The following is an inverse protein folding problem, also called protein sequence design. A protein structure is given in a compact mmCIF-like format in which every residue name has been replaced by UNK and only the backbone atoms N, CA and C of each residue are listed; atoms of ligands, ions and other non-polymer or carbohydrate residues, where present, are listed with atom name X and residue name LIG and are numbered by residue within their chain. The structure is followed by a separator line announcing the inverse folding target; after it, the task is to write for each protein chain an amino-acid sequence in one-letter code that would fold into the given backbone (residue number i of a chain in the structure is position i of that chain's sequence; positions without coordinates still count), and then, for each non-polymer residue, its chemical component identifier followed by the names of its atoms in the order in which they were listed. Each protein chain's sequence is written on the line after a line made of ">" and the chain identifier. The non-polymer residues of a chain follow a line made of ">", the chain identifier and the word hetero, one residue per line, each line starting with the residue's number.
data_IF_641947328043
#
_entry.id   IF_641947328043
#
_cell.length_a   1.000
_cell.length_b   1.000
_cell.length_c   1.000
_cell.angle_alpha   90.00
_cell.angle_beta   90.00
_cell.angle_gamma   90.00
#
_symmetry.space_group_name_H-M   'P 1'
#
loop_
_entity.id
_entity.type
_entity.pdbx_description
1 polymer ?
#
# COMPACT_ATOMS: atom_id res chain seq x y z
N UNK A 1 77.80 -52.81 -46.24
CA UNK A 1 77.34 -52.80 -45.05
C UNK A 1 75.42 -52.35 -44.91
N UNK A 2 75.04 -51.82 -46.08
CA UNK A 2 73.57 -51.34 -46.24
C UNK A 2 72.75 -52.94 -45.58
N UNK A 3 72.69 -54.05 -46.48
CA UNK A 3 71.62 -54.75 -46.25
C UNK A 3 71.21 -55.75 -44.75
N UNK A 4 72.55 -55.45 -44.20
CA UNK A 4 72.24 -56.11 -43.12
C UNK A 4 71.06 -55.32 -41.95
N UNK A 5 71.01 -54.25 -42.18
CA UNK A 5 70.58 -52.79 -40.97
C UNK A 5 69.19 -53.09 -41.55
N UNK A 6 68.67 -53.33 -43.41
CA UNK A 6 67.20 -53.92 -43.47
C UNK A 6 66.66 -54.56 -42.93
N UNK A 7 67.60 -55.57 -43.21
CA UNK A 7 66.60 -57.35 -42.28
C UNK A 7 66.95 -57.02 -40.95
N UNK A 8 67.16 -56.68 -39.83
CA UNK A 8 67.08 -55.95 -38.58
C UNK A 8 65.82 -55.57 -38.67
N UNK A 9 65.79 -53.98 -39.07
CA UNK A 9 64.16 -53.30 -39.19
C UNK A 9 63.23 -54.40 -39.46
N UNK A 10 63.07 -55.46 -40.48
CA UNK A 10 62.03 -56.12 -41.05
C UNK A 10 61.96 -56.75 -39.88
N UNK A 11 62.87 -57.44 -39.03
CA UNK A 11 62.60 -58.66 -37.80
C UNK A 11 61.85 -58.01 -36.47
N UNK A 12 62.48 -56.52 -36.87
CA UNK A 12 61.55 -56.27 -35.39
C UNK A 12 60.09 -55.50 -35.70
N UNK A 13 59.59 -55.16 -36.89
CA UNK A 13 58.44 -54.96 -37.07
C UNK A 13 57.48 -56.33 -37.22
N UNK A 14 58.26 -57.12 -37.71
CA UNK A 14 57.46 -58.82 -37.74
C UNK A 14 57.11 -59.20 -36.30
N UNK A 15 57.84 -58.85 -35.08
CA UNK A 15 57.73 -59.01 -33.56
C UNK A 15 56.26 -58.05 -33.19
N UNK A 16 56.92 -56.55 -33.23
CA UNK A 16 55.54 -55.59 -32.95
C UNK A 16 54.13 -56.60 -33.69
N UNK A 17 53.81 -56.75 -35.00
CA UNK A 17 52.55 -56.99 -35.63
C UNK A 17 52.35 -58.23 -34.64
N UNK A 18 53.24 -59.16 -34.55
CA UNK A 18 52.35 -60.21 -33.63
C UNK A 18 51.80 -60.03 -32.44
N UNK A 19 52.63 -58.88 -31.57
CA UNK A 19 52.15 -58.26 -30.40
C UNK A 19 50.77 -57.71 -30.17
N UNK A 20 50.97 -57.20 -31.34
CA UNK A 20 49.55 -56.17 -31.40
C UNK A 20 47.93 -57.84 -32.05
N UNK A 21 48.90 -58.56 -32.92
CA UNK A 21 47.80 -59.58 -32.89
C UNK A 21 47.05 -59.83 -31.88
N UNK A 22 48.31 -60.51 -31.19
CA UNK A 22 47.45 -61.15 -29.83
C UNK A 22 46.85 -60.04 -28.97
N UNK A 23 46.62 -58.69 -28.27
CA UNK A 23 46.13 -57.97 -28.11
C UNK A 23 44.93 -57.85 -28.48
N UNK A 24 44.45 -57.51 -29.72
CA UNK A 24 43.35 -57.64 -30.07
C UNK A 24 42.68 -59.08 -30.10
N UNK A 25 43.33 -60.47 -30.00
CA UNK A 25 42.43 -61.58 -29.81
C UNK A 25 42.09 -61.18 -28.07
N UNK A 26 42.76 -60.95 -27.28
CA UNK A 26 42.12 -60.58 -25.69
C UNK A 26 41.03 -59.91 -26.08
N UNK A 27 40.96 -58.68 -26.48
CA UNK A 27 40.15 -57.40 -26.59
C UNK A 27 38.87 -58.78 -27.24
N UNK A 28 39.07 -59.19 -28.04
CA UNK A 28 37.64 -59.45 -28.60
C UNK A 28 36.91 -60.85 -27.92
N UNK A 29 37.91 -61.26 -26.63
CA UNK A 29 37.51 -62.26 -25.85
C UNK A 29 36.63 -62.35 -24.92
N UNK A 30 36.92 -60.32 -24.55
CA UNK A 30 36.55 -60.43 -23.36
C UNK A 30 35.32 -59.35 -23.85
N UNK A 31 35.11 -59.06 -25.10
CA UNK A 31 33.86 -58.23 -25.39
C UNK A 31 32.39 -59.43 -25.86
N UNK A 32 32.77 -60.59 -25.61
CA UNK A 32 31.95 -61.71 -25.77
C UNK A 32 30.85 -62.25 -24.74
N UNK A 33 31.62 -62.07 -23.65
CA UNK A 33 30.90 -62.99 -22.15
C UNK A 33 30.63 -61.76 -21.53
N UNK A 34 30.08 -60.21 -21.45
CA UNK A 34 29.28 -60.00 -21.36
C UNK A 34 27.89 -59.24 -22.32
N UNK A 35 27.16 -60.19 -22.20
CA UNK A 35 25.95 -60.54 -22.84
C UNK A 35 25.65 -61.68 -22.31
N UNK A 36 25.44 -61.76 -20.92
CA UNK A 36 24.47 -62.49 -19.97
C UNK A 36 23.63 -61.69 -19.45
N UNK A 37 22.23 -62.38 -19.64
CA UNK A 37 20.83 -61.78 -19.35
C UNK A 37 20.63 -61.18 -18.30
N UNK A 38 21.28 -60.05 -17.75
CA UNK A 38 20.62 -59.50 -16.59
C UNK A 38 19.22 -59.02 -16.57
N UNK A 39 18.12 -59.72 -16.60
CA UNK A 39 17.04 -59.20 -16.35
C UNK A 39 16.85 -58.65 -14.80
N UNK A 40 17.55 -57.81 -14.99
CA UNK A 40 17.17 -56.33 -14.06
C UNK A 40 15.53 -56.81 -13.82
N UNK A 41 14.37 -57.00 -12.46
CA UNK A 41 13.34 -56.97 -12.84
C UNK A 41 13.11 -55.61 -11.86
N UNK A 42 13.16 -54.52 -12.99
CA UNK A 42 12.66 -53.01 -12.66
C UNK A 42 11.52 -52.52 -12.00
N UNK A 43 10.31 -53.25 -12.25
CA UNK A 43 9.03 -53.61 -12.11
C UNK A 43 8.80 -53.05 -11.06
N UNK A 44 9.07 -53.26 -9.77
CA UNK A 44 8.03 -52.77 -8.78
C UNK A 44 8.45 -51.36 -7.87
N UNK A 45 9.52 -50.36 -8.79
CA UNK A 45 10.19 -49.35 -8.18
C UNK A 45 9.81 -47.94 -8.46
N UNK A 46 9.34 -48.17 -9.86
CA UNK A 46 8.86 -46.90 -10.41
C UNK A 46 7.43 -46.14 -9.64
N UNK A 47 6.34 -46.93 -9.06
CA UNK A 47 5.84 -46.23 -8.28
C UNK A 47 6.10 -45.53 -7.24
N UNK A 48 6.76 -45.63 -6.50
CA UNK A 48 7.20 -45.63 -5.12
C UNK A 48 8.58 -44.54 -5.67
N UNK A 49 9.23 -44.66 -6.77
CA UNK A 49 9.92 -42.92 -7.03
C UNK A 49 9.26 -41.68 -7.78
N UNK A 50 7.87 -42.06 -8.22
CA UNK A 50 6.92 -41.36 -8.32
C UNK A 50 6.11 -40.95 -7.05
N UNK A 51 5.62 -41.63 -6.13
CA UNK A 51 5.37 -40.68 -5.12
C UNK A 51 6.58 -40.16 -4.37
N UNK A 52 7.62 -40.80 -4.40
CA UNK A 52 8.47 -39.91 -3.75
C UNK A 52 8.67 -38.28 -4.25
N UNK A 53 8.49 -38.90 -5.40
CA UNK A 53 9.00 -37.12 -6.42
C UNK A 53 7.25 -36.16 -6.15
N UNK A 54 6.27 -37.11 -5.86
CA UNK A 54 5.08 -36.22 -5.98
C UNK A 54 4.97 -35.27 -4.41
N UNK A 55 5.76 -36.32 -3.39
CA UNK A 55 6.07 -35.43 -2.06
C UNK A 55 6.86 -34.76 -2.07
N UNK A 56 7.78 -34.52 -2.47
CA UNK A 56 9.05 -33.53 -2.87
C UNK A 56 8.73 -32.41 -3.69
N UNK A 57 7.74 -32.35 -4.81
CA UNK A 57 7.10 -31.26 -5.15
C UNK A 57 6.26 -30.51 -4.54
N UNK A 58 5.58 -31.28 -3.56
CA UNK A 58 4.53 -30.74 -2.89
C UNK A 58 5.05 -30.04 -1.57
N UNK A 59 6.25 -30.18 -1.64
CA UNK A 59 6.91 -29.77 -0.04
C UNK A 59 7.31 -28.32 -0.72
N UNK A 60 8.03 -28.37 -1.99
CA UNK A 60 8.50 -27.18 -2.23
C UNK A 60 7.60 -26.17 -2.90
N UNK A 61 6.33 -26.36 -3.00
CA UNK A 61 5.26 -24.84 -3.58
C UNK A 61 5.51 -23.87 -2.26
N UNK A 62 5.92 -23.48 -2.14
CA UNK A 62 5.25 -22.42 -1.05
C UNK A 62 3.74 -22.11 -1.01
N UNK A 63 2.95 -23.05 0.32
CA UNK A 63 2.13 -22.28 0.54
C UNK A 63 1.80 -20.63 0.98
N UNK A 64 1.32 -20.59 -0.46
CA UNK A 64 0.70 -18.77 -0.64
C UNK A 64 -0.01 -18.94 0.23
N UNK A 65 -0.47 -18.21 1.50
CA UNK A 65 -2.07 -18.41 1.72
C UNK A 65 -2.40 -17.31 1.53
N UNK A 66 -3.64 -17.76 0.31
CA UNK A 66 -4.64 -17.62 -0.21
C UNK A 66 -5.43 -17.20 0.80
N UNK A 67 -5.08 -15.61 1.24
CA UNK A 67 -6.04 -14.97 2.10
C UNK A 67 -7.37 -14.56 1.56
N UNK A 68 -8.16 -14.82 2.16
CA UNK A 68 -10.10 -14.83 1.87
C UNK A 68 -9.96 -12.81 2.12
N UNK A 69 -9.59 -12.50 1.47
CA UNK A 69 -9.98 -10.50 1.57
C UNK A 69 -11.38 -10.17 1.75
N UNK A 70 -11.99 -10.33 2.73
CA UNK A 70 -13.30 -9.98 2.54
C UNK A 70 -13.24 -8.55 2.54
N UNK A 71 -13.26 -8.30 1.53
CA UNK A 71 -13.45 -6.31 0.77
C UNK A 71 -15.33 -6.44 1.44
N UNK A 72 -15.14 -5.10 2.52
CA UNK A 72 -16.36 -4.95 2.84
C UNK A 72 -16.67 -3.64 1.73
N UNK A 73 -17.77 -3.66 1.12
CA UNK A 73 -17.98 -2.08 0.36
C UNK A 73 -18.92 -2.05 0.95
N UNK A 74 -17.99 -0.11 1.29
CA UNK A 74 -18.86 1.00 1.83
C UNK A 74 -19.47 1.79 0.37
N UNK A 75 -20.79 2.21 0.73
CA UNK A 75 -21.46 3.06 0.01
C UNK A 75 -21.65 3.98 -0.07
N UNK A 76 -21.22 4.68 -0.69
CA UNK A 76 -21.42 6.74 -1.09
C UNK A 76 -22.96 6.80 -1.30
N UNK A 77 -23.58 7.34 -0.57
CA UNK A 77 -24.98 7.70 -0.74
C UNK A 77 -25.07 9.72 -0.90
N UNK A 78 -25.32 10.26 -1.81
CA UNK A 78 -25.12 12.11 -1.98
C UNK A 78 -26.90 11.84 -2.14
N UNK A 79 -27.59 12.86 -1.53
CA UNK A 79 -28.71 13.22 -1.46
C UNK A 79 -29.05 15.19 -1.26
N UNK A 80 -29.68 15.28 -2.18
CA UNK A 80 -30.12 17.16 -2.49
C UNK A 80 -31.01 17.64 -1.32
N UNK A 81 -30.85 17.97 -0.34
CA UNK A 81 -31.97 18.29 0.33
C UNK A 81 -32.95 19.83 0.02
N UNK A 82 -32.10 20.43 -0.95
CA UNK A 82 -32.74 21.38 -1.26
C UNK A 82 -33.28 22.94 -0.50
N UNK A 83 -32.84 22.74 0.72
CA UNK A 83 -33.31 23.77 1.78
C UNK A 83 -33.01 25.13 1.81
N UNK A 84 -34.03 26.09 1.38
CA UNK A 84 -33.54 27.52 2.03
C UNK A 84 -34.87 27.99 2.84
N UNK A 85 -34.05 28.49 3.82
CA UNK A 85 -34.59 29.07 4.92
C UNK A 85 -34.00 30.46 5.06
N UNK A 86 -35.22 30.99 5.14
CA UNK A 86 -35.54 32.40 5.43
C UNK A 86 -36.31 32.88 6.81
N UNK A 87 -36.44 32.04 8.12
CA UNK A 87 -37.07 32.47 9.50
C UNK A 87 -36.48 31.43 10.21
N UNK A 88 -36.16 31.14 11.23
CA UNK A 88 -35.90 30.09 12.42
C UNK A 88 -36.64 29.35 11.94
N UNK A 89 -36.04 27.84 11.41
CA UNK A 89 -36.70 26.10 11.01
C UNK A 89 -35.88 25.53 12.08
N UNK A 90 -36.34 24.49 12.45
CA UNK A 90 -35.51 23.08 12.48
C UNK A 90 -36.08 22.24 10.99
N UNK A 91 -35.29 21.45 10.44
CA UNK A 91 -35.71 20.91 9.35
C UNK A 91 -34.75 18.85 9.92
N UNK A 92 -35.94 18.00 9.43
CA UNK A 92 -35.45 16.84 10.08
C UNK A 92 -34.84 16.18 8.66
N UNK A 93 -33.72 16.28 8.74
CA UNK A 93 -33.69 14.47 7.34
C UNK A 93 -33.57 13.33 7.69
N UNK A 94 -34.45 12.69 6.89
CA UNK A 94 -34.51 11.58 6.48
C UNK A 94 -33.61 10.37 5.80
N UNK A 95 -32.84 9.52 6.07
CA UNK A 95 -32.19 9.01 5.18
C UNK A 95 -32.93 8.26 3.98
N UNK A 96 -32.83 8.11 2.29
CA UNK A 96 -33.32 7.70 1.98
C UNK A 96 -33.49 6.02 1.70
N UNK A 97 -31.46 5.98 2.15
CA UNK A 97 -31.11 4.02 2.00
C UNK A 97 -31.19 4.42 3.17
N UNK A 98 -31.50 2.85 4.14
CA UNK A 98 -31.19 1.89 5.27
C UNK A 98 -29.96 1.59 5.23
N UNK A 99 -29.60 1.17 6.67
CA UNK A 99 -27.87 0.83 6.62
C UNK A 99 -27.13 1.36 8.26
N UNK A 100 -26.10 0.73 8.44
CA UNK A 100 -25.52 1.59 9.29
C UNK A 100 -24.46 2.74 8.67
N UNK A 101 -25.06 3.48 9.50
CA UNK A 101 -24.29 5.17 9.00
C UNK A 101 -22.85 5.08 9.64
N UNK A 102 -21.77 5.08 8.78
CA UNK A 102 -20.09 5.11 9.43
C UNK A 102 -19.79 6.45 8.70
N UNK A 103 -20.11 7.43 8.20
CA UNK A 103 -19.63 8.69 8.24
C UNK A 103 -21.05 9.93 7.27
N UNK A 104 -21.05 11.04 7.74
CA UNK A 104 -21.74 11.88 6.89
C UNK A 104 -21.42 13.36 6.76
N UNK A 105 -21.24 13.60 5.19
CA UNK A 105 -20.90 14.68 4.62
C UNK A 105 -22.19 15.87 4.50
N UNK A 106 -22.06 17.05 4.98
CA UNK A 106 -22.77 18.25 4.98
C UNK A 106 -22.27 19.38 4.17
N UNK A 107 -22.65 19.81 3.05
CA UNK A 107 -22.14 21.38 2.52
C UNK A 107 -23.52 22.03 2.36
N UNK A 108 -22.90 23.07 2.60
CA UNK A 108 -23.92 24.22 2.70
C UNK A 108 -23.53 25.62 2.86
N UNK A 109 -24.30 26.62 2.97
CA UNK A 109 -23.80 28.01 2.97
C UNK A 109 -24.68 28.40 3.83
N UNK A 110 -24.07 29.69 4.44
CA UNK A 110 -25.15 30.64 5.88
C UNK A 110 -25.14 32.13 5.22
N UNK A 111 -26.02 33.01 4.83
CA UNK A 111 -26.13 34.19 3.78
C UNK A 111 -27.00 34.45 5.24
N UNK A 112 -26.66 36.35 5.35
CA UNK A 112 -27.18 36.94 6.10
C UNK A 112 -26.99 36.84 7.52
N UNK A 113 -26.12 37.13 8.14
CA UNK A 113 -26.19 36.99 9.60
C UNK A 113 -26.56 35.95 10.43
N UNK A 114 -27.25 34.77 9.55
CA UNK A 114 -28.24 33.82 10.18
C UNK A 114 -27.06 32.65 11.22
N UNK A 115 -27.54 32.40 12.08
CA UNK A 115 -26.78 31.26 12.59
C UNK A 115 -27.38 29.60 12.20
N UNK A 116 -26.63 28.40 11.90
CA UNK A 116 -26.91 27.09 12.17
C UNK A 116 -26.39 26.16 12.82
N UNK A 117 -26.90 25.30 13.32
CA UNK A 117 -26.75 24.40 14.54
C UNK A 117 -27.27 22.87 13.70
N UNK A 118 -25.95 21.67 13.78
CA UNK A 118 -26.55 20.36 13.06
C UNK A 118 -26.53 19.37 14.16
N UNK A 119 -27.22 18.37 14.28
CA UNK A 119 -27.59 18.00 15.17
C UNK A 119 -27.53 16.29 14.73
N UNK A 120 -26.98 15.25 15.11
CA UNK A 120 -27.38 13.91 14.88
C UNK A 120 -28.03 13.36 15.85
N UNK A 121 -29.39 12.54 15.91
CA UNK A 121 -30.04 11.90 16.66
C UNK A 121 -30.04 10.77 16.30
N UNK A 122 -29.65 9.77 17.88
CA UNK A 122 -29.22 8.68 17.77
C UNK A 122 -29.82 7.65 18.88
N UNK A 123 -30.78 7.13 19.06
CA UNK A 123 -31.73 6.49 19.98
C UNK A 123 -32.43 7.88 20.95
N UNK A 124 -32.32 8.36 22.18
CA UNK A 124 -32.83 9.44 22.98
C UNK A 124 -31.91 10.05 22.87
N UNK A 125 -30.67 10.45 22.29
CA UNK A 125 -29.42 11.10 22.12
C UNK A 125 -29.43 12.12 21.32
N UNK A 126 -29.26 13.10 21.66
CA UNK A 126 -28.43 13.92 20.17
C UNK A 126 -27.19 14.79 20.28
N UNK A 127 -26.29 14.37 19.26
CA UNK A 127 -25.11 15.19 19.03
C UNK A 127 -24.85 16.50 18.73
N UNK A 128 -24.11 17.24 19.26
CA UNK A 128 -24.17 18.60 18.34
C UNK A 128 -22.81 18.12 17.45
N UNK A 129 -22.88 18.39 16.53
CA UNK A 129 -22.10 18.18 14.94
C UNK A 129 -21.47 19.53 14.53
N UNK A 130 -22.28 20.34 14.47
CA UNK A 130 -22.25 21.85 13.97
C UNK A 130 -22.66 23.01 14.76
N UNK A 131 -22.04 24.04 14.97
CA UNK A 131 -22.53 25.43 15.21
C UNK A 131 -21.86 26.44 15.08
N UNK A 132 -22.60 27.33 14.06
CA UNK A 132 -22.09 28.40 13.16
C UNK A 132 -21.80 29.53 14.37
N UNK A 133 -22.48 29.48 15.47
CA UNK A 133 -21.48 30.70 16.81
C UNK A 133 -20.19 30.25 16.73
N UNK A 134 -20.10 29.42 16.40
CA UNK A 134 -18.56 29.15 16.98
C UNK A 134 -17.52 29.61 15.98
N UNK A 135 -18.09 29.58 14.93
CA UNK A 135 -16.78 29.89 14.07
C UNK A 135 -16.26 31.02 13.98
N UNK A 136 -16.45 31.98 15.07
CA UNK A 136 -15.73 33.51 15.24
C UNK A 136 -14.84 33.28 15.97
N UNK A 137 -15.01 32.20 16.89
CA UNK A 137 -14.28 31.88 17.80
C UNK A 137 -12.68 31.42 16.81
N UNK A 138 -11.37 32.51 17.47
CA UNK A 138 -10.01 31.49 16.57
C UNK A 138 -9.93 30.34 16.68
N UNK A 139 -9.40 29.70 15.53
CA UNK A 139 -8.56 28.62 15.87
C UNK A 139 -9.81 27.40 14.97
N UNK A 140 -10.57 27.94 14.20
CA UNK A 140 -11.63 26.55 13.62
C UNK A 140 -11.68 26.90 12.56
N UNK A 141 -10.24 26.22 11.85
CA UNK A 141 -10.33 26.30 10.13
C UNK A 141 -10.17 24.87 9.77
N UNK A 142 -10.51 23.61 10.51
CA UNK A 142 -11.34 22.10 10.07
C UNK A 142 -11.88 21.58 10.64
N UNK A 143 -13.29 21.44 10.59
CA UNK A 143 -14.25 21.08 11.31
C UNK A 143 -14.35 19.36 10.80
N UNK A 144 -12.99 18.36 10.93
CA UNK A 144 -13.66 16.79 11.24
C UNK A 144 -14.11 16.96 12.95
N UNK A 145 -15.18 17.26 13.08
CA UNK A 145 -16.35 17.12 14.12
C UNK A 145 -16.23 16.35 14.68
N UNK A 146 -16.45 15.90 16.19
CA UNK A 146 -16.31 15.09 17.12
C UNK A 146 -17.80 15.06 17.62
N UNK A 147 -18.74 13.95 17.68
CA UNK A 147 -19.97 14.51 18.01
C UNK A 147 -20.01 13.78 19.36
N UNK A 148 -20.76 15.36 20.36
CA UNK A 148 -20.64 15.21 21.91
C UNK A 148 -22.19 15.08 22.04
N UNK A 149 -22.39 14.03 22.98
CA UNK A 149 -23.47 14.06 23.30
C UNK A 149 -24.38 14.87 24.11
N UNK A 150 -25.28 15.66 23.80
CA UNK A 150 -25.94 16.75 24.69
C UNK A 150 -26.95 16.02 26.22
N UNK A 151 -26.58 15.04 26.62
CA UNK A 151 -27.83 14.23 27.77
C UNK A 151 -27.10 14.67 29.11
N UNK A 152 -25.74 14.72 29.40
CA UNK A 152 -25.23 15.28 30.33
C UNK A 152 -24.77 16.07 31.28
N UNK A 153 -25.62 16.96 31.78
CA UNK A 153 -25.45 18.47 32.74
C UNK A 153 -24.63 17.61 33.80
N UNK A 154 -23.57 16.51 33.05
CA UNK A 154 -22.61 16.52 34.11
C UNK A 154 -21.26 17.33 33.86
N UNK A 155 -21.23 18.43 34.91
CA UNK A 155 -20.45 19.75 34.61
C UNK A 155 -19.40 18.62 34.42
N UNK A 156 -18.48 19.43 33.47
CA UNK A 156 -17.06 19.03 33.28
C UNK A 156 -16.34 19.65 33.92
N UNK A 157 -16.37 19.41 35.06
CA UNK A 157 -15.04 19.78 35.56
C UNK A 157 -13.82 19.41 34.54
N UNK A 158 -13.44 20.98 34.10
CA UNK A 158 -12.11 20.26 33.24
C UNK A 158 -10.82 19.81 34.69
N UNK A 159 -10.93 18.82 34.90
CA UNK A 159 -9.97 18.42 35.47
C UNK A 159 -8.43 18.10 34.80
N UNK A 160 -8.23 18.96 34.55
CA UNK A 160 -6.54 19.83 34.31
C UNK A 160 -5.91 18.04 34.63
N UNK A 161 -5.40 17.86 33.72
CA UNK A 161 -4.69 16.69 34.38
C UNK A 161 -3.15 16.94 34.50
N UNK A 162 -2.92 17.52 35.62
CA UNK A 162 -1.92 17.86 35.97
C UNK A 162 -1.03 16.97 35.92
N UNK A 163 0.08 16.32 34.39
CA UNK A 163 0.95 15.67 34.11
C UNK A 163 1.53 16.59 34.70
N UNK A 164 2.62 16.33 36.06
CA UNK A 164 3.40 16.72 36.39
C UNK A 164 4.77 16.13 35.92
N UNK A 165 4.89 16.61 34.39
CA UNK A 165 6.38 16.79 33.77
C UNK A 165 7.02 17.91 34.50
N UNK A 166 7.81 17.64 34.99
CA UNK A 166 8.89 18.86 35.03
C UNK A 166 9.35 19.25 34.16
N UNK A 167 9.23 20.11 32.98
CA UNK A 167 9.40 20.99 31.55
C UNK A 167 9.99 22.47 32.28
N UNK A 168 10.74 22.47 31.77
CA UNK A 168 11.56 23.83 32.49
C UNK A 168 11.05 24.92 30.93
N UNK A 169 10.29 25.83 31.05
CA UNK A 169 10.60 27.06 30.68
C UNK A 169 10.51 27.18 29.03
N UNK A 170 9.67 26.95 28.73
CA UNK A 170 9.22 27.18 26.73
C UNK A 170 8.07 27.57 26.22
N UNK A 171 7.73 28.81 26.03
CA UNK A 171 5.88 29.15 25.25
C UNK A 171 5.01 28.01 24.81
N UNK A 172 4.48 27.85 25.66
CA UNK A 172 3.22 26.80 24.75
C UNK A 172 2.22 27.63 24.04
N UNK A 173 2.98 28.29 22.93
CA UNK A 173 2.13 28.54 22.03
C UNK A 173 1.37 27.43 21.11
N UNK A 174 0.05 27.40 20.97
CA UNK A 174 -0.52 26.94 19.99
C UNK A 174 0.28 26.56 18.52
N UNK A 175 0.58 25.15 18.59
CA UNK A 175 1.11 24.57 17.04
C UNK A 175 0.06 24.68 16.14
N UNK A 176 0.07 25.52 15.52
CA UNK A 176 -1.27 25.93 14.09
C UNK A 176 -0.50 25.37 12.68
N UNK A 177 -1.06 24.75 11.92
CA UNK A 177 -1.09 23.95 10.51
C UNK A 177 -1.61 24.59 9.90
N UNK A 178 -1.56 25.71 9.35
CA UNK A 178 -2.07 26.10 7.86
C UNK A 178 -2.05 25.49 6.57
N UNK A 179 -3.01 25.12 6.07
CA UNK A 179 -2.80 24.34 4.67
C UNK A 179 -3.84 24.59 3.71
N UNK A 180 -3.16 25.25 2.69
CA UNK A 180 -3.86 25.77 1.45
C UNK A 180 -3.50 25.35 0.31
N UNK A 181 -4.75 24.55 0.19
CA UNK A 181 -5.17 23.87 -1.39
C UNK A 181 -4.91 25.11 -2.95
N UNK A 182 -3.49 25.68 -3.64
CA UNK A 182 -3.88 27.13 -4.32
C UNK A 182 -4.75 27.03 -5.70
N UNK A 183 -5.31 25.83 -5.24
CA UNK A 183 -6.37 25.62 -6.80
C UNK A 183 -6.50 24.25 -6.94
N UNK A 184 -7.70 23.86 -7.63
CA UNK A 184 -8.29 22.99 -8.33
C UNK A 184 -7.21 23.43 -9.40
N UNK A 185 -6.43 22.01 -9.38
CA UNK A 185 -5.54 21.41 -10.48
C UNK A 185 -4.84 22.39 -11.52
N UNK A 186 -3.69 22.68 -12.03
CA UNK A 186 -3.40 23.83 -12.99
C UNK A 186 -3.65 22.55 -14.00
N UNK A 187 -4.27 22.78 -15.54
CA UNK A 187 -3.94 21.77 -16.25
C UNK A 187 -2.57 22.40 -17.17
N UNK A 188 -1.40 21.85 -16.78
CA UNK A 188 -0.04 22.01 -17.35
C UNK A 188 -0.31 21.28 -18.74
N UNK A 189 0.59 21.31 -19.82
CA UNK A 189 0.40 21.00 -21.52
C UNK A 189 0.42 19.20 -21.58
N UNK A 190 -0.30 18.94 -21.90
CA UNK A 190 -0.55 17.32 -22.63
C UNK A 190 -1.37 16.67 -20.82
N UNK A 191 -2.68 17.42 -20.84
CA UNK A 191 -3.36 16.46 -19.91
C UNK A 191 -3.00 15.91 -18.18
N UNK A 192 -1.90 17.09 -18.03
CA UNK A 192 -1.66 16.79 -16.28
C UNK A 192 -2.01 17.62 -15.89
N UNK A 193 -2.49 17.49 -14.67
CA UNK A 193 -2.87 18.23 -13.54
C UNK A 193 -1.84 18.70 -12.76
N UNK A 194 -1.37 19.82 -12.46
CA UNK A 194 0.09 20.19 -11.44
C UNK A 194 -1.07 20.61 -10.00
N UNK A 195 -1.08 19.76 -8.87
CA UNK A 195 -1.59 20.19 -7.44
C UNK A 195 -0.60 20.17 -6.78
N UNK A 196 -0.40 21.64 -6.20
CA UNK A 196 0.41 22.40 -5.53
C UNK A 196 -0.10 22.08 -4.13
N UNK A 197 0.62 22.17 -2.90
CA UNK A 197 0.35 22.82 -1.56
C UNK A 197 0.88 23.50 -0.69
N UNK A 198 0.45 24.66 -0.62
CA UNK A 198 1.08 25.68 0.41
C UNK A 198 0.46 25.24 1.90
N UNK A 199 1.40 24.70 3.13
CA UNK A 199 1.39 24.59 4.00
C UNK A 199 2.53 25.82 4.95
N UNK A 200 2.22 26.42 6.46
CA UNK A 200 2.73 26.83 7.16
C UNK A 200 2.93 26.28 8.31
N UNK A 201 3.50 26.43 9.46
CA UNK A 201 3.78 26.26 10.78
C UNK A 201 4.01 27.19 11.42
N UNK A 202 3.50 27.03 12.75
CA UNK A 202 3.63 28.19 13.56
C UNK A 202 5.09 28.11 14.31
N UNK A 203 5.40 26.84 14.23
CA UNK A 203 6.77 26.28 15.12
C UNK A 203 8.07 25.99 14.35
N UNK A 204 9.41 25.74 15.04
CA UNK A 204 10.40 25.59 13.55
C UNK A 204 10.33 24.12 13.61
N UNK A 205 9.66 23.62 12.21
CA UNK A 205 9.75 22.10 11.65
C UNK A 205 10.85 21.48 11.75
N UNK A 206 11.30 20.70 11.72
CA UNK A 206 12.25 19.93 11.46
C UNK A 206 11.24 19.06 9.84
N UNK A 207 11.72 19.78 8.93
CA UNK A 207 11.21 19.31 7.32
C UNK A 207 12.08 18.10 6.96
N UNK A 208 13.05 17.37 7.71
CA UNK A 208 13.71 16.18 7.34
C UNK A 208 13.12 14.74 7.80
N UNK A 209 11.64 15.45 8.51
CA UNK A 209 10.35 14.41 9.64
C UNK A 209 9.56 14.95 9.08
N UNK A 210 9.21 15.68 7.57
CA UNK A 210 7.60 15.97 7.10
C UNK A 210 7.44 14.77 5.78
N UNK A 211 6.17 14.68 5.74
CA UNK A 211 5.77 13.96 4.73
C UNK A 211 4.50 14.58 4.22
N UNK A 212 3.88 14.38 2.69
CA UNK A 212 2.86 14.86 2.47
C UNK A 212 1.93 13.44 2.32
N UNK A 213 0.89 13.24 2.67
CA UNK A 213 0.01 11.79 1.82
C UNK A 213 -0.98 12.29 1.03
N UNK A 214 -0.95 12.28 -0.34
CA UNK A 214 -1.99 12.43 -1.06
C UNK A 214 -2.86 11.48 -1.17
N UNK A 215 -4.20 11.98 -1.20
CA UNK A 215 -5.17 10.74 -1.31
C UNK A 215 -6.01 11.06 -2.96
N UNK A 216 -5.21 10.01 -3.76
CA UNK A 216 -6.25 9.85 -5.12
C UNK A 216 -7.69 9.27 -5.01
N UNK A 217 -8.70 9.55 -4.93
CA UNK A 217 -9.73 8.60 -4.72
C UNK A 217 -9.34 7.31 -3.76
N UNK A 218 -9.30 6.23 -4.09
CA UNK A 218 -8.68 5.13 -2.98
C UNK A 218 -7.18 4.67 -3.04
N UNK A 219 -6.01 5.43 -3.95
CA UNK A 219 -4.93 5.44 -4.07
C UNK A 219 -4.44 6.41 -3.09
N UNK A 220 -3.27 5.85 -2.35
CA UNK A 220 -2.19 6.85 -1.57
C UNK A 220 -0.78 6.97 -1.55
N UNK A 221 -0.59 8.54 -1.64
CA UNK A 221 0.75 8.32 -2.76
C UNK A 221 1.50 8.94 -0.93
N UNK A 222 2.63 8.70 -0.85
CA UNK A 222 3.37 9.60 -0.06
C UNK A 222 4.47 10.35 -0.56
N UNK A 223 4.72 11.75 -0.55
CA UNK A 223 5.72 12.41 -0.85
C UNK A 223 6.92 13.11 0.58
N UNK A 224 8.07 13.24 0.68
CA UNK A 224 9.01 13.54 2.06
C UNK A 224 9.55 12.56 2.94
N UNK A 225 9.92 12.51 3.80
CA UNK A 225 10.46 11.71 4.57
C UNK A 225 10.68 10.53 4.97
N UNK A 226 11.15 9.69 4.07
CA UNK A 226 11.23 8.06 4.40
C UNK A 226 10.46 7.75 5.83
N UNK A 227 10.72 8.08 6.82
CA UNK A 227 10.29 7.83 8.31
C UNK A 227 8.85 7.88 8.46
N UNK A 228 8.78 8.93 7.69
CA UNK A 228 7.35 9.91 7.81
C UNK A 228 6.39 8.94 6.98
N UNK A 229 6.74 8.19 5.72
CA UNK A 229 5.88 7.84 4.76
C UNK A 229 6.03 6.00 5.07
N UNK A 230 6.72 5.32 5.97
CA UNK A 230 6.78 3.99 6.45
C UNK A 230 6.27 4.11 7.57
N UNK A 231 5.75 5.14 8.51
CA UNK A 231 4.89 4.62 9.65
C UNK A 231 3.34 4.90 9.08
N UNK A 232 3.34 5.57 8.14
CA UNK A 232 1.94 5.16 6.98
C UNK A 232 1.86 4.13 6.11
N UNK A 233 2.79 3.39 5.85
CA UNK A 233 2.94 2.00 5.38
C UNK A 233 2.84 2.44 3.61
N UNK A 234 3.81 3.78 3.55
CA UNK A 234 3.62 3.72 1.86
C UNK A 234 5.18 4.48 1.70
N UNK A 235 5.13 3.85 0.27
CA UNK A 235 6.91 4.12 -0.59
C UNK A 235 6.58 5.64 -0.20
N UNK A 236 7.81 6.37 -0.21
CA UNK A 236 8.28 7.49 -0.32
C UNK A 236 8.31 8.25 -1.33
N UNK A 237 8.44 9.20 -1.98
CA UNK A 237 8.76 9.74 -3.01
C UNK A 237 8.54 11.09 -3.36
N UNK A 238 10.00 11.77 -3.77
CA UNK A 238 10.02 13.58 -4.02
C UNK A 238 10.34 14.19 -2.20
N UNK A 239 9.97 15.41 -2.13
CA UNK A 239 10.17 15.80 -1.13
C UNK A 239 8.63 16.24 -1.02
N UNK A 240 8.67 16.49 0.49
CA UNK A 240 7.03 16.75 0.83
C UNK A 240 6.31 17.65 0.36
N UNK A 241 7.16 18.79 0.07
CA UNK A 241 6.45 20.11 -0.75
C UNK A 241 6.21 19.53 -2.50
N UNK A 242 6.85 18.69 -3.20
CA UNK A 242 6.48 18.49 -4.22
C UNK A 242 4.88 18.08 -5.09
N UNK A 243 4.63 19.46 -5.72
CA UNK A 243 3.67 18.60 -6.50
C UNK A 243 3.24 17.91 -6.84
N UNK A 244 1.81 17.35 -6.65
CA UNK A 244 1.40 16.25 -7.24
C UNK A 244 0.68 16.11 -8.66
N UNK A 245 1.41 14.99 -9.25
CA UNK A 245 1.37 15.33 -11.43
C UNK A 245 0.00 13.82 -11.32
N UNK A 246 -1.21 14.73 -11.81
CA UNK A 246 -2.21 13.81 -12.31
C UNK A 246 -2.46 13.79 -13.41
N UNK A 247 -2.31 12.59 -14.22
CA UNK A 247 -2.96 12.45 -15.57
C UNK A 247 -4.12 10.84 -15.29
N UNK A 248 -4.80 11.08 -17.16
CA UNK A 248 -5.94 9.81 -16.84
C UNK A 248 -5.00 8.68 -16.48
N UNK A 249 -5.31 7.87 -16.15
CA UNK A 249 -4.92 6.35 -15.83
C UNK A 249 -3.73 6.51 -14.38
N UNK A 250 -3.25 7.43 -14.71
CA UNK A 250 -2.18 7.61 -13.55
C UNK A 250 -2.83 7.58 -11.78
N UNK A 251 -2.22 6.82 -10.90
CA UNK A 251 -2.82 6.50 -9.87
C UNK A 251 -4.98 5.86 -9.89
N UNK A 252 -4.81 5.51 -11.09
CA UNK A 252 -6.02 4.94 -11.05
C UNK A 252 -7.00 5.98 -11.31
N UNK A 253 -6.49 7.35 -11.76
CA UNK A 253 -7.15 8.70 -11.99
C UNK A 253 -8.64 8.53 -13.64
N UNK A 254 -9.60 8.77 -12.90
CA UNK A 254 -10.54 8.75 -13.60
C UNK A 254 -10.65 10.33 -14.25
N UNK A 255 -12.01 10.20 -15.38
CA UNK A 255 -12.74 11.89 -15.46
C UNK A 255 -12.84 12.62 -14.49
N UNK A 256 -13.32 12.37 -13.41
CA UNK A 256 -13.67 12.69 -11.80
C UNK A 256 -12.62 12.14 -10.53
N UNK A 257 -12.07 13.05 -10.24
CA UNK A 257 -11.07 12.52 -9.13
C UNK A 257 -11.26 13.09 -8.22
N UNK A 258 -11.17 12.78 -6.67
CA UNK A 258 -11.01 13.79 -5.75
C UNK A 258 -9.78 13.36 -4.72
N UNK A 259 -9.47 14.42 -4.73
CA UNK A 259 -8.00 14.38 -4.20
C UNK A 259 -8.04 15.52 -3.27
N UNK A 260 -6.94 14.66 -1.88
CA UNK A 260 -7.07 15.82 -0.62
C UNK A 260 -5.18 15.51 -0.34
N UNK A 261 -4.88 16.39 0.20
CA UNK A 261 -3.71 15.92 0.88
C UNK A 261 -3.95 16.29 2.53
N UNK A 262 -2.46 15.79 3.04
CA UNK A 262 -2.48 16.28 4.30
C UNK A 262 -0.96 15.74 4.79
N UNK A 263 -0.06 16.57 5.65
CA UNK A 263 1.26 17.13 5.68
C UNK A 263 0.72 16.50 7.34
#
# INVERSE_FOLDING_TARGET
>A
MSNKKAASEREELIKEIKEIKEINRQIKGYSKDSRGDVRIKIVPFIPVMGILLLIVLGLFTPLTPIGLVAIESQFNYSDSVGLAVNKSQAYTWTMANYGSLSSVKLDGFITKRGSAMVYLEYGNNSYTVFDSSRLEESGFTLITGLAVANNTTDSIQNTSINDSVDDENNSTGDKIIDIAVLGGGSKAEDDVFELDLASSFSWDVDYDKVCTKWSINSVGVCHGSEDCCAFLNMESSGGWDSALHLSYGRYESGKNNTVSAQV
#
